data_IF_812695199121
#
_entry.id   IF_812695199121
#
_cell.length_a   1.000
_cell.length_b   1.000
_cell.length_c   1.000
_cell.angle_alpha   90.00
_cell.angle_beta   90.00
_cell.angle_gamma   90.00
#
_symmetry.space_group_name_H-M   'P 1'
#
loop_
_entity.id
_entity.type
_entity.pdbx_description
1 polymer ?
#
# COMPACT_ATOMS: atom_id res chain seq x y z
N UNK A 1 -8.44 23.35 -4.00
CA UNK A 1 -8.33 21.67 -3.24
C UNK A 1 -9.00 20.99 -4.21
N UNK A 2 -8.41 19.72 -3.99
CA UNK A 2 -8.98 18.54 -4.92
C UNK A 2 -9.87 17.66 -4.51
N UNK A 3 -10.84 18.32 -3.19
CA UNK A 3 -11.81 17.84 -3.00
C UNK A 3 -13.07 17.52 -3.80
N UNK A 4 -13.56 18.44 -4.06
CA UNK A 4 -14.95 18.65 -4.57
C UNK A 4 -14.58 18.08 -6.45
N UNK A 5 -13.38 17.60 -7.31
CA UNK A 5 -13.49 17.30 -8.46
C UNK A 5 -12.62 15.54 -8.30
N UNK A 6 -13.78 15.11 -8.90
CA UNK A 6 -13.68 13.62 -9.13
C UNK A 6 -12.54 13.55 -10.25
N UNK A 7 -13.15 14.50 -11.35
CA UNK A 7 -11.67 14.31 -12.15
C UNK A 7 -10.38 14.62 -12.05
N UNK A 8 -10.15 15.44 -10.87
CA UNK A 8 -8.84 15.72 -10.34
C UNK A 8 -8.18 14.62 -9.64
N UNK A 9 -9.01 13.67 -8.62
CA UNK A 9 -9.07 12.24 -7.91
C UNK A 9 -8.66 11.28 -8.87
N UNK A 10 -9.68 11.12 -9.54
CA UNK A 10 -8.90 10.20 -11.53
C UNK A 10 -8.09 10.27 -11.67
N UNK A 11 -7.73 11.98 -12.33
CA UNK A 11 -6.07 12.47 -12.50
C UNK A 11 -4.80 11.46 -11.84
N UNK A 12 -4.63 11.72 -10.39
CA UNK A 12 -4.16 11.29 -9.43
C UNK A 12 -3.80 10.39 -9.36
N UNK A 13 -4.82 9.40 -9.83
CA UNK A 13 -4.55 8.03 -9.60
C UNK A 13 -4.15 7.75 -10.92
N UNK A 14 -4.40 8.28 -12.37
CA UNK A 14 -3.92 7.68 -13.71
C UNK A 14 -2.35 8.26 -13.86
N UNK A 15 -1.87 9.54 -12.41
CA UNK A 15 -0.23 9.93 -12.33
C UNK A 15 0.49 8.93 -11.27
N UNK A 16 0.15 7.84 -11.19
CA UNK A 16 0.44 7.11 -9.71
C UNK A 16 0.70 7.28 -8.73
N UNK A 17 0.12 8.98 -8.57
CA UNK A 17 0.03 9.75 -7.05
C UNK A 17 -0.75 9.15 -5.99
N UNK A 18 -1.71 8.09 -6.00
CA UNK A 18 -1.61 7.28 -4.89
C UNK A 18 -0.57 6.29 -4.10
N UNK A 19 0.00 5.43 -5.31
CA UNK A 19 1.16 4.66 -5.20
C UNK A 19 2.13 5.92 -3.75
N UNK A 20 2.74 7.06 -4.90
CA UNK A 20 3.31 7.94 -3.72
C UNK A 20 2.79 8.27 -2.36
N UNK A 21 1.76 9.07 -2.37
CA UNK A 21 1.36 8.99 -1.17
C UNK A 21 1.28 7.92 -0.11
N UNK A 22 0.88 6.99 -0.77
CA UNK A 22 0.63 5.99 -0.09
C UNK A 22 2.17 5.37 0.92
N UNK A 23 3.59 5.24 -0.11
CA UNK A 23 4.91 5.44 0.36
C UNK A 23 5.00 6.16 1.20
N UNK A 24 4.50 7.94 1.31
CA UNK A 24 4.73 8.92 2.28
C UNK A 24 4.12 8.41 3.82
N UNK A 25 3.10 7.08 4.07
CA UNK A 25 2.75 7.08 4.85
C UNK A 25 3.83 5.98 6.25
N UNK A 26 4.99 5.99 6.32
CA UNK A 26 5.69 5.36 6.70
C UNK A 26 5.48 6.52 8.10
N UNK A 27 6.75 6.14 9.04
CA UNK A 27 6.87 6.85 9.98
C UNK A 27 8.32 7.23 9.39
N UNK A 28 8.38 8.53 9.43
CA UNK A 28 9.86 9.89 9.45
C UNK A 28 10.03 10.29 10.59
N UNK A 29 11.12 9.75 11.24
CA UNK A 29 11.62 10.55 12.49
C UNK A 29 12.07 11.56 12.17
N UNK A 30 12.37 12.14 11.28
CA UNK A 30 12.71 13.61 11.04
C UNK A 30 11.86 14.54 10.46
N UNK A 31 10.15 14.19 9.60
CA UNK A 31 9.07 14.55 9.36
C UNK A 31 8.13 13.88 10.25
N UNK A 32 7.61 14.42 11.79
CA UNK A 32 6.31 13.80 12.36
C UNK A 32 5.13 13.70 11.70
N UNK A 33 5.02 14.68 10.90
CA UNK A 33 3.80 15.33 10.46
C UNK A 33 3.39 14.87 8.67
N UNK A 34 4.51 14.22 8.36
CA UNK A 34 4.56 13.99 7.08
C UNK A 34 3.00 12.82 6.69
N UNK A 35 3.28 11.80 7.59
CA UNK A 35 2.53 10.90 8.03
C UNK A 35 1.28 11.53 8.13
N UNK A 36 0.74 12.27 8.56
CA UNK A 36 -0.64 12.94 9.48
C UNK A 36 -1.26 13.39 8.16
N UNK A 37 -0.27 14.10 6.97
CA UNK A 37 -0.69 15.05 5.66
C UNK A 37 -0.84 13.78 4.80
N UNK A 38 -0.34 12.74 4.44
CA UNK A 38 -0.38 11.60 3.98
C UNK A 38 -1.79 11.25 4.21
N UNK A 39 -2.08 10.51 5.22
CA UNK A 39 -3.08 10.02 5.40
C UNK A 39 -4.59 11.00 5.55
N UNK A 40 -4.43 12.44 5.65
CA UNK A 40 -5.54 13.48 5.30
C UNK A 40 -5.89 13.52 3.65
N UNK A 41 -4.59 13.85 2.62
CA UNK A 41 -4.44 13.47 1.75
C UNK A 41 -5.28 12.17 0.96
N UNK A 42 -4.68 11.45 1.34
CA UNK A 42 -5.50 9.54 1.02
C UNK A 42 -7.35 9.80 0.95
N UNK A 43 -7.79 10.71 2.25
CA UNK A 43 -8.76 10.52 3.11
C UNK A 43 -9.69 11.23 1.83
N UNK A 44 -9.26 12.45 1.31
CA UNK A 44 -9.58 13.17 0.46
C UNK A 44 -9.73 12.54 -1.19
N UNK A 45 -8.94 12.04 -1.58
CA UNK A 45 -8.68 11.50 -3.03
C UNK A 45 -9.72 10.25 -2.95
N UNK A 46 -9.90 9.34 -1.36
CA UNK A 46 -10.53 8.40 -1.25
C UNK A 46 -11.75 8.70 -1.23
N UNK A 47 -12.24 10.01 -0.41
CA UNK A 47 -13.92 9.90 -0.21
C UNK A 47 -14.77 10.55 -1.73
N UNK A 48 -16.03 9.87 -1.99
CA UNK A 48 -16.77 9.49 -2.59
C UNK A 48 -16.53 9.24 -4.19
N UNK A 49 -15.00 8.36 -3.94
CA UNK A 49 -14.35 7.98 -5.25
C UNK A 49 -14.12 6.42 -5.15
N UNK A 50 -15.27 5.56 -5.81
CA UNK A 50 -15.17 4.29 -5.69
C UNK A 50 -13.93 3.08 -6.34
N UNK A 51 -13.38 4.29 -7.54
CA UNK A 51 -12.24 3.71 -8.32
C UNK A 51 -10.89 4.10 -7.73
N UNK A 52 -10.63 4.87 -7.06
CA UNK A 52 -9.99 5.14 -6.52
C UNK A 52 -9.62 4.16 -4.65
N UNK A 53 -11.04 4.19 -4.56
CA UNK A 53 -10.99 2.81 -3.24
C UNK A 53 -10.50 1.48 -3.39
N UNK A 54 -11.10 1.22 -4.50
CA UNK A 54 -11.12 -0.23 -5.42
C UNK A 54 -9.52 -0.09 -5.66
N UNK A 55 -8.81 1.15 -6.29
CA UNK A 55 -7.53 0.87 -6.04
C UNK A 55 -6.58 0.48 -5.68
N UNK A 56 -6.63 1.16 -4.38
CA UNK A 56 -6.17 0.89 -2.93
C UNK A 56 -6.02 -0.45 -2.16
N UNK A 57 -7.30 -0.83 -2.64
CA UNK A 57 -7.74 -2.43 -1.75
C UNK A 57 -6.92 -3.00 -3.00
N UNK A 58 -6.79 -3.10 -4.26
CA UNK A 58 -5.73 -4.16 -5.05
C UNK A 58 -4.04 -3.89 -5.11
N UNK A 59 -3.90 -2.87 -3.95
CA UNK A 59 -2.28 -2.38 -3.41
C UNK A 59 -2.44 -3.68 -2.24
N UNK A 60 -3.53 -3.57 -1.51
CA UNK A 60 -3.55 -3.71 -0.51
C UNK A 60 -2.72 -5.39 -0.71
N UNK A 61 -1.71 -6.06 0.35
CA UNK A 61 -1.24 -7.39 -0.36
C UNK A 61 -2.47 -8.32 0.51
N UNK A 62 -2.64 -9.31 -0.21
CA UNK A 62 -4.24 -10.09 -0.19
C UNK A 62 -3.55 -11.59 0.12
N UNK A 63 -2.45 -11.99 -0.56
CA UNK A 63 -1.85 -13.37 -0.53
C UNK A 63 -0.45 -13.12 -1.39
N UNK A 64 0.18 -14.04 -0.85
CA UNK A 64 1.73 -14.96 -1.19
C UNK A 64 1.08 -15.66 -2.18
N UNK A 65 1.39 -15.15 -3.80
CA UNK A 65 1.05 -16.40 -5.11
C UNK A 65 2.22 -17.47 -4.42
N UNK A 66 1.88 -18.68 -4.51
CA UNK A 66 2.86 -19.80 -4.28
C UNK A 66 4.38 -19.92 -4.51
N UNK A 67 4.80 -19.70 -3.39
CA UNK A 67 6.56 -19.56 -3.55
C UNK A 67 7.12 -20.99 -3.42
N UNK A 68 7.02 -21.60 -4.56
CA UNK A 68 7.67 -22.47 -4.76
C UNK A 68 8.81 -22.70 -5.24
N UNK A 69 9.39 -21.62 -6.13
CA UNK A 69 10.49 -21.31 -5.76
C UNK A 69 11.65 -20.85 -4.50
N UNK A 70 10.82 -20.17 -3.87
CA UNK A 70 10.59 -19.76 -2.19
C UNK A 70 10.83 -20.87 -1.47
N UNK A 71 9.70 -21.78 -1.35
CA UNK A 71 9.93 -23.17 -0.87
C UNK A 71 10.90 -24.04 -1.09
N UNK A 72 11.43 -24.01 -2.36
CA UNK A 72 12.44 -25.09 -2.95
C UNK A 72 14.01 -24.15 -2.90
N UNK A 73 14.02 -23.17 -1.99
CA UNK A 73 14.52 -22.16 -1.66
C UNK A 73 14.90 -22.81 0.11
N UNK A 74 13.93 -23.15 1.17
CA UNK A 74 14.49 -23.38 1.99
C UNK A 74 13.70 -22.10 2.68
N UNK A 75 12.63 -21.58 2.17
CA UNK A 75 11.82 -20.61 3.26
C UNK A 75 10.41 -20.70 3.05
N UNK A 76 10.07 -20.24 3.88
CA UNK A 76 8.14 -19.84 4.66
C UNK A 76 8.15 -18.83 4.27
N UNK A 77 7.27 -18.68 3.40
CA UNK A 77 6.67 -16.86 3.46
C UNK A 77 5.56 -16.62 4.00
N UNK A 78 5.30 -15.71 5.03
CA UNK A 78 4.40 -15.39 6.31
C UNK A 78 3.86 -14.06 6.02
N UNK A 79 2.41 -13.53 5.75
CA UNK A 79 1.80 -12.58 5.47
C UNK A 79 2.14 -11.51 7.10
N UNK A 80 2.57 -10.49 7.65
CA UNK A 80 2.36 -10.17 8.91
C UNK A 80 2.10 -8.71 8.69
N UNK A 81 0.86 -8.58 9.72
CA UNK A 81 0.68 -7.00 9.37
C UNK A 81 1.32 -6.10 7.70
N UNK A 82 0.52 -6.82 7.05
CA UNK A 82 0.10 -6.13 5.89
C UNK A 82 1.65 -6.03 4.77
N UNK A 83 2.59 -7.02 5.63
CA UNK A 83 4.09 -7.25 5.47
C UNK A 83 4.51 -8.35 4.99
N UNK A 84 5.16 -8.79 4.05
CA UNK A 84 6.03 -9.86 3.43
C UNK A 84 7.07 -9.95 4.32
N UNK A 85 6.79 -11.27 5.11
CA UNK A 85 7.89 -12.11 5.52
C UNK A 85 8.55 -13.15 5.28
N UNK A 86 9.88 -13.36 5.43
CA UNK A 86 10.52 -14.90 5.27
C UNK A 86 11.08 -15.00 6.21
N UNK A 87 10.78 -16.34 6.55
CA UNK A 87 11.40 -17.29 7.18
C UNK A 87 12.12 -18.83 6.72
N UNK A 88 12.97 -19.38 7.01
CA UNK A 88 13.86 -20.25 6.56
C UNK A 88 13.48 -21.39 7.56
N UNK A 89 12.98 -22.60 6.30
CA UNK A 89 12.74 -23.92 7.13
C UNK A 89 13.30 -24.33 7.91
N UNK A 90 13.36 -25.04 9.13
CA UNK A 90 14.11 -25.87 10.28
C UNK A 90 14.50 -27.04 9.32
N UNK A 91 15.77 -27.26 9.16
CA UNK A 91 15.96 -28.64 8.69
C UNK A 91 16.16 -29.94 9.82
N UNK A 92 14.53 -30.93 9.79
CA UNK A 92 14.19 -31.86 10.24
C UNK A 92 15.74 -32.91 10.03
#
# INVERSE_FOLDING_TARGET
>A
MCHDSNAIKDEIRTLHGLELILSSCVIDEHNPYMKEHAILCLKFLLQDNAMNQEFVAQLEAKQVIDGSALSDAGYEITIADGNVKLKHKPRE
#
